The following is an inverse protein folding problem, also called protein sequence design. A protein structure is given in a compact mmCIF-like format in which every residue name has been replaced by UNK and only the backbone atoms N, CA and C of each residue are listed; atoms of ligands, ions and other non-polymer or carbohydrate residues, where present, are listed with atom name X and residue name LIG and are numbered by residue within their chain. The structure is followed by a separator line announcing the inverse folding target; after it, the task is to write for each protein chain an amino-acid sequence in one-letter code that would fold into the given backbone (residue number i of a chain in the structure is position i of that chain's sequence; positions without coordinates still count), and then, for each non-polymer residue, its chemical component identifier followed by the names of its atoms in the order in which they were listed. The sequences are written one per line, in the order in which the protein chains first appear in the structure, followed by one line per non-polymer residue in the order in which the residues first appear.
data_IF_957061503321
#
_entry.id   IF_957061503321
#
_cell.length_a   1.000
_cell.length_b   1.000
_cell.length_c   1.000
_cell.angle_alpha   90.00
_cell.angle_beta   90.00
_cell.angle_gamma   90.00
#
_symmetry.space_group_name_H-M   'P 1'
#
loop_
_entity.id
_entity.type
_entity.pdbx_description
1 polymer ?
#
# COMPACT_ATOMS: atom_id res chain seq x y z
N UNK A 1 -19.15 42.84 1.31
CA UNK A 1 -18.22 42.04 -0.05
C UNK A 1 -17.19 41.53 0.19
N UNK A 2 -15.66 42.52 1.11
CA UNK A 2 -14.27 41.63 1.11
C UNK A 2 -14.57 40.73 2.21
N UNK A 3 -15.45 40.48 3.33
CA UNK A 3 -15.57 39.50 4.39
C UNK A 3 -15.66 38.14 3.88
N UNK A 4 -17.37 38.31 2.90
CA UNK A 4 -17.47 36.69 2.38
C UNK A 4 -16.03 36.06 1.56
N UNK A 5 -15.37 36.67 0.73
CA UNK A 5 -14.36 36.54 0.05
C UNK A 5 -13.23 35.87 0.97
N UNK A 6 -12.99 36.36 2.41
CA UNK A 6 -11.53 35.88 3.06
C UNK A 6 -11.76 34.58 3.09
N UNK A 7 -13.74 34.72 3.94
CA UNK A 7 -13.81 33.73 4.48
C UNK A 7 -13.80 32.08 3.61
N UNK A 8 -14.27 32.39 2.02
CA UNK A 8 -14.72 31.54 1.52
C UNK A 8 -12.78 31.15 0.67
N UNK A 9 -12.33 31.84 0.65
CA UNK A 9 -10.46 31.49 0.83
C UNK A 9 -10.10 30.17 1.70
N UNK A 10 -10.38 30.76 3.21
CA UNK A 10 -10.02 29.76 4.18
C UNK A 10 -10.68 28.65 4.10
N UNK A 11 -11.78 28.47 3.57
CA UNK A 11 -12.66 27.12 3.44
C UNK A 11 -12.02 26.08 2.11
N UNK A 12 -11.73 27.24 1.52
CA UNK A 12 -10.80 26.62 0.13
C UNK A 12 -9.83 25.77 0.53
N UNK A 13 -8.60 26.42 1.01
CA UNK A 13 -7.68 26.30 1.54
C UNK A 13 -7.42 25.28 2.32
N UNK A 14 -8.52 24.69 3.15
CA UNK A 14 -8.43 23.80 4.15
C UNK A 14 -9.23 22.54 3.83
N UNK A 15 -10.26 23.02 2.89
CA UNK A 15 -10.51 21.59 1.90
C UNK A 15 -9.24 20.81 1.17
N UNK A 16 -8.20 22.02 0.69
CA UNK A 16 -7.49 21.52 -0.45
C UNK A 16 -6.83 20.76 0.68
N UNK A 17 -5.90 21.27 1.77
CA UNK A 17 -5.23 20.40 2.86
C UNK A 17 -5.83 18.90 3.39
N UNK A 18 -7.29 18.89 3.53
CA UNK A 18 -7.59 17.83 3.95
C UNK A 18 -7.55 16.76 2.66
N UNK A 19 -7.91 16.76 1.39
CA UNK A 19 -7.96 15.90 0.08
C UNK A 19 -6.49 15.86 -0.58
N UNK A 20 -5.20 16.11 0.01
CA UNK A 20 -4.07 16.10 -0.30
C UNK A 20 -3.47 14.48 0.33
N UNK A 21 -4.20 14.49 1.55
CA UNK A 21 -3.63 13.26 2.34
C UNK A 21 -4.05 11.95 1.25
N UNK A 22 -3.45 11.81 -0.30
CA UNK A 22 -3.70 10.88 -0.83
C UNK A 22 -3.04 9.68 -0.75
N UNK A 23 -3.49 8.57 -0.10
CA UNK A 23 -2.90 7.58 0.39
C UNK A 23 -1.37 7.35 0.31
N UNK A 24 -0.61 6.77 0.89
CA UNK A 24 0.84 6.66 0.65
C UNK A 24 0.34 5.26 0.53
N UNK A 25 0.47 4.11 -0.15
CA UNK A 25 0.93 3.20 -0.90
C UNK A 25 1.44 2.11 0.80
N UNK A 26 1.01 1.13 1.03
CA UNK A 26 1.64 0.64 2.21
C UNK A 26 2.85 -0.38 1.17
N UNK A 27 3.82 0.08 1.13
CA UNK A 27 4.52 -0.58 0.14
C UNK A 27 5.74 -1.31 0.99
N UNK A 28 6.23 -2.86 0.39
CA UNK A 28 7.11 -3.77 0.97
C UNK A 28 8.50 -3.39 0.32
N UNK A 29 9.56 -3.02 1.21
CA UNK A 29 11.20 -3.06 0.79
C UNK A 29 11.82 -4.12 1.10
N UNK A 30 12.03 -4.56 -0.02
CA UNK A 30 13.13 -5.80 -0.15
C UNK A 30 14.45 -6.10 0.12
N UNK A 31 15.15 -4.62 -0.70
CA UNK A 31 16.87 -4.45 -0.69
C UNK A 31 16.98 -3.44 -2.13
N UNK A 32 18.08 -2.96 -1.80
CA UNK A 32 18.85 -2.71 -3.12
C UNK A 32 18.54 -3.26 -5.06
N UNK A 33 18.02 -2.38 -5.34
CA UNK A 33 18.03 -2.58 -7.13
C UNK A 33 19.49 -3.08 -7.49
N UNK A 34 19.88 -4.12 -8.41
CA UNK A 34 20.51 -5.14 -9.02
C UNK A 34 20.54 -4.70 -10.04
N UNK A 35 21.73 -3.34 -11.12
CA UNK A 35 21.45 -3.59 -12.07
C UNK A 35 20.07 -2.85 -12.79
N UNK A 36 19.74 -2.26 -11.97
CA UNK A 36 18.38 -1.40 -12.14
C UNK A 36 17.57 -2.54 -12.29
N UNK A 37 17.39 -3.86 -12.08
CA UNK A 37 16.89 -4.79 -12.10
C UNK A 37 16.50 -5.43 -10.07
N UNK A 38 14.87 -6.01 -10.34
CA UNK A 38 14.51 -6.28 -8.99
C UNK A 38 13.61 -7.81 -9.26
N UNK A 39 13.46 -8.60 -8.75
CA UNK A 39 12.70 -10.00 -8.68
C UNK A 39 11.17 -9.74 -9.14
N UNK A 40 10.81 -10.59 -9.43
CA UNK A 40 9.61 -10.82 -10.72
C UNK A 40 8.55 -10.29 -9.41
N UNK A 41 7.73 -8.83 -9.84
CA UNK A 41 6.73 -8.41 -9.04
C UNK A 41 7.21 -7.10 -8.34
N UNK A 42 8.36 -6.92 -8.46
CA UNK A 42 9.11 -5.69 -7.59
C UNK A 42 9.51 -4.85 -8.88
N UNK A 43 9.39 -3.45 -8.37
CA UNK A 43 9.99 -2.37 -8.94
C UNK A 43 11.07 -1.81 -8.53
N UNK A 44 11.99 -1.38 -9.17
CA UNK A 44 12.82 -0.40 -9.29
C UNK A 44 13.01 0.88 -8.29
N UNK A 45 12.31 1.33 -7.43
CA UNK A 45 12.04 2.87 -7.56
C UNK A 45 13.24 3.72 -5.82
N UNK A 46 14.26 4.11 -7.28
CA UNK A 46 15.28 5.00 -5.99
C UNK A 46 16.15 4.21 -5.41
N UNK A 47 16.56 3.40 -6.49
CA UNK A 47 17.43 2.13 -6.41
C UNK A 47 17.29 1.30 -4.84
N UNK A 48 15.55 0.88 -4.46
CA UNK A 48 15.44 0.05 -3.87
C UNK A 48 14.16 -0.50 -4.44
N UNK A 49 14.33 -1.82 -4.55
CA UNK A 49 13.62 -2.86 -4.85
C UNK A 49 12.09 -3.04 -3.94
N UNK A 50 11.20 -2.12 -4.39
CA UNK A 50 9.71 -1.94 -3.81
C UNK A 50 8.77 -2.85 -4.40
N UNK A 51 7.54 -3.32 -3.86
CA UNK A 51 6.07 -3.62 -3.95
C UNK A 51 5.09 -3.41 -3.53
N UNK A 52 4.11 -2.92 -3.73
CA UNK A 52 3.07 -3.14 -3.44
C UNK A 52 2.61 -4.14 -2.59
N UNK A 53 1.98 -3.91 -0.87
CA UNK A 53 2.18 -4.79 -0.07
C UNK A 53 0.49 -5.93 -0.60
N UNK A 54 0.76 -6.81 -0.69
CA UNK A 54 -0.31 -7.45 -0.89
C UNK A 54 -1.59 -7.29 0.26
N UNK A 55 -2.82 -7.17 -0.57
CA UNK A 55 -3.61 -6.81 0.33
C UNK A 55 -4.87 -7.94 -0.02
N UNK A 56 -5.60 -8.30 1.22
CA UNK A 56 -6.70 -8.83 1.17
C UNK A 56 -7.49 -8.62 0.16
N UNK A 57 -8.17 -9.20 -0.90
CA UNK A 57 -9.60 -8.59 -1.25
C UNK A 57 -10.86 -8.42 -0.19
N UNK A 58 -11.58 -7.51 -0.45
CA UNK A 58 -12.88 -7.35 0.38
C UNK A 58 -13.69 -8.68 0.09
N UNK A 59 -14.20 -8.93 1.15
CA UNK A 59 -15.01 -10.25 0.99
C UNK A 59 -14.53 -11.74 0.96
N UNK A 60 -13.21 -11.93 0.71
CA UNK A 60 -12.33 -13.06 0.92
C UNK A 60 -12.14 -14.02 2.23
N UNK A 61 -12.13 -15.36 2.49
CA UNK A 61 -12.09 -15.86 3.56
C UNK A 61 -10.58 -16.15 3.50
N UNK A 62 -10.16 -16.12 4.52
CA UNK A 62 -8.81 -16.59 5.61
C UNK A 62 -8.58 -18.66 5.25
N UNK A 63 -7.30 -18.79 4.41
CA UNK A 63 -7.88 -20.24 4.87
C UNK A 63 -7.40 -20.89 6.15
N UNK A 64 -6.73 -20.33 6.51
CA UNK A 64 -5.60 -20.21 7.67
C UNK A 64 -4.48 -19.53 8.15
N UNK A 65 -3.89 -20.05 9.16
CA UNK A 65 -2.64 -19.37 9.57
C UNK A 65 -1.93 -19.42 8.94
N UNK A 66 -0.63 -18.25 9.12
CA UNK A 66 0.89 -18.48 8.42
C UNK A 66 1.18 -19.74 9.06
N UNK A 67 2.15 -20.20 7.94
CA UNK A 67 3.40 -21.26 8.95
C UNK A 67 4.78 -20.91 8.34
N UNK A 68 5.58 -20.23 9.20
CA UNK A 68 6.80 -19.65 8.97
C UNK A 68 7.01 -18.76 8.47
N UNK A 69 5.56 -17.28 7.53
CA UNK A 69 5.26 -16.51 7.45
C UNK A 69 5.07 -17.36 5.68
N UNK A 70 4.84 -18.57 5.59
CA UNK A 70 4.49 -19.01 4.07
C UNK A 70 2.93 -19.53 4.20
N UNK A 71 2.66 -19.40 2.84
CA UNK A 71 1.47 -19.99 2.41
C UNK A 71 1.67 -20.71 1.42
N UNK A 72 0.20 -21.97 1.31
CA UNK A 72 0.55 -22.68 0.21
C UNK A 72 0.13 -21.86 -0.77
N UNK A 73 0.55 -22.73 -2.07
CA UNK A 73 0.90 -22.16 -3.50
C UNK A 73 -0.87 -21.40 -3.91
N UNK A 74 -0.43 -20.62 -4.15
CA UNK A 74 -1.82 -19.27 -4.95
C UNK A 74 -2.10 -18.26 -3.57
N UNK A 75 -1.25 -18.81 -2.67
CA UNK A 75 -1.35 -17.51 -1.45
C UNK A 75 -0.68 -17.07 -0.82
N UNK A 76 -1.09 -16.32 -0.29
CA UNK A 76 0.08 -15.01 0.62
C UNK A 76 0.03 -14.65 1.90
N UNK A 77 0.48 -14.70 2.93
CA UNK A 77 0.75 -14.65 4.20
C UNK A 77 0.51 -13.24 4.75
N UNK A 78 -0.51 -12.31 5.31
CA UNK A 78 -0.84 -11.47 5.13
C UNK A 78 -0.34 -11.25 6.77
N UNK A 79 0.99 -10.35 7.14
CA UNK A 79 1.93 -11.27 8.38
C UNK A 79 0.88 -10.04 9.65
N UNK A 80 0.68 -8.94 9.10
CA UNK A 80 -0.56 -8.01 10.33
C UNK A 80 -1.54 -8.99 10.73
N UNK A 81 -2.05 -10.07 9.91
CA UNK A 81 -3.16 -10.71 10.68
C UNK A 81 -2.91 -11.95 10.73
N UNK A 82 -1.56 -12.49 10.47
CA UNK A 82 -1.08 -13.94 10.91
C UNK A 82 -1.92 -15.28 9.72
N UNK A 83 -2.45 -14.50 8.75
CA UNK A 83 -4.03 -15.38 7.70
C UNK A 83 -3.15 -15.37 6.37
N UNK A 84 -3.52 -16.58 6.18
CA UNK A 84 -3.37 -16.88 4.71
C UNK A 84 -4.35 -16.52 3.50
N UNK A 85 -4.21 -15.85 3.04
CA UNK A 85 -5.54 -15.26 1.98
C UNK A 85 -5.31 -15.37 -0.04
N UNK A 86 -6.06 -15.47 -1.00
CA UNK A 86 -6.02 -15.93 -2.02
C UNK A 86 -5.03 -15.10 -2.85
N UNK A 87 -3.86 -15.39 -3.45
CA UNK A 87 -3.25 -14.30 -4.49
C UNK A 87 -3.62 -14.73 -5.76
N UNK A 88 -4.60 -14.02 -5.99
CA UNK A 88 -5.32 -13.69 -7.32
C UNK A 88 -6.80 -14.29 -7.70
#
# INVERSE_FOLDING_TARGET
MASSLLSYILILSLFVYLCGAKSAGDVEIVGPCVNSHCPHTYECLRNECVRDRPKARPGTVSIGPCINTQCPVGHFCLNQENQCYPSK
#
